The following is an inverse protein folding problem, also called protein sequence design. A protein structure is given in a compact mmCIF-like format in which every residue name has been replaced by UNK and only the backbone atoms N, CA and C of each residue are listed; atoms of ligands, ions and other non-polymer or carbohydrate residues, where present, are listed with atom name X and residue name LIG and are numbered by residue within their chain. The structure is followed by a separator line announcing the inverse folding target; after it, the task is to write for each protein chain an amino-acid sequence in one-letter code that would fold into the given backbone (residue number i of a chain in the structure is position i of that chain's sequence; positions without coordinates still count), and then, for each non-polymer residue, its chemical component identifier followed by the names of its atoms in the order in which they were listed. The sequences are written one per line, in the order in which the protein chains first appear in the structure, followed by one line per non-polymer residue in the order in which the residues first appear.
data_IF_371772903744
#
_entry.id   IF_371772903744
#
_cell.length_a   1.000
_cell.length_b   1.000
_cell.length_c   1.000
_cell.angle_alpha   90.00
_cell.angle_beta   90.00
_cell.angle_gamma   90.00
#
_symmetry.space_group_name_H-M   'P 1'
#
loop_
_entity.id
_entity.type
_entity.pdbx_description
1 polymer ?
#
# COMPACT_ATOMS: atom_id res chain seq x y z
N UNK A 1 -30.65 48.57 1.41
CA UNK A 1 -31.55 48.94 0.82
C UNK A 1 -31.87 47.66 -0.07
N UNK A 2 -32.88 46.71 0.71
CA UNK A 2 -33.58 45.73 -0.23
C UNK A 2 -33.93 44.13 0.21
N UNK A 3 -34.65 44.08 1.32
CA UNK A 3 -34.92 42.70 1.58
C UNK A 3 -35.98 41.77 1.32
N UNK A 4 -36.36 40.91 1.13
CA UNK A 4 -37.15 39.94 0.82
C UNK A 4 -36.77 38.70 1.15
N UNK A 5 -37.76 38.32 2.19
CA UNK A 5 -38.42 37.91 2.96
C UNK A 5 -39.29 36.23 2.43
N UNK A 6 -38.26 35.08 3.27
CA UNK A 6 -39.37 33.86 3.79
C UNK A 6 -40.88 33.62 2.95
N UNK A 7 -40.72 32.27 3.17
CA UNK A 7 -42.02 31.99 2.83
C UNK A 7 -41.69 30.11 3.38
N UNK A 8 -42.30 30.11 4.17
CA UNK A 8 -42.40 28.59 5.11
C UNK A 8 -43.55 28.06 4.42
N UNK A 9 -43.66 26.32 4.40
CA UNK A 9 -44.84 26.03 4.10
C UNK A 9 -44.50 24.06 4.77
N UNK A 10 -45.25 24.59 5.95
CA UNK A 10 -45.78 23.35 6.62
C UNK A 10 -46.47 22.66 5.92
N UNK A 11 -46.60 21.20 6.17
CA UNK A 11 -47.26 20.21 5.52
C UNK A 11 -47.59 19.21 6.21
N UNK A 12 -48.46 19.01 7.65
CA UNK A 12 -49.35 18.13 7.69
C UNK A 12 -49.60 16.94 7.90
N UNK A 13 -49.10 15.70 7.81
CA UNK A 13 -49.55 14.40 7.58
C UNK A 13 -50.34 13.94 8.88
N UNK A 14 -51.38 13.88 8.82
CA UNK A 14 -52.19 12.79 9.50
C UNK A 14 -52.10 11.77 9.67
N UNK A 15 -52.27 11.03 11.45
CA UNK A 15 -52.41 9.59 11.51
C UNK A 15 -53.99 9.27 11.29
N UNK A 16 -54.13 8.49 10.78
CA UNK A 16 -55.23 7.64 10.74
C UNK A 16 -54.74 6.27 11.77
N UNK A 17 -55.73 5.93 13.12
CA UNK A 17 -55.50 5.39 13.85
C UNK A 17 -57.38 4.54 13.88
N UNK A 18 -56.98 3.05 13.22
CA UNK A 18 -58.30 2.62 13.10
C UNK A 18 -58.48 1.42 14.78
N UNK A 19 -59.61 2.00 15.35
CA UNK A 19 -60.02 1.11 16.31
C UNK A 19 -61.04 0.03 16.17
N UNK A 20 -61.11 -1.27 16.50
CA UNK A 20 -61.40 -2.46 15.89
C UNK A 20 -62.71 -1.87 17.32
N UNK A 21 -63.94 -2.49 17.04
CA UNK A 21 -64.30 -2.39 18.46
C UNK A 21 -65.62 -4.03 18.15
N UNK A 22 -65.41 -4.59 19.37
CA UNK A 22 -66.10 -6.12 18.93
C UNK A 22 -67.23 -5.40 18.96
N UNK A 23 -68.89 -6.20 18.29
CA UNK A 23 -70.22 -6.57 18.43
C UNK A 23 -70.34 -8.23 18.09
N UNK A 24 -70.81 -8.82 19.32
CA UNK A 24 -71.27 -10.19 19.58
C UNK A 24 -72.88 -10.39 18.99
N UNK A 25 -72.91 -11.87 18.25
CA UNK A 25 -74.29 -12.39 18.07
C UNK A 25 -75.39 -12.52 17.65
N UNK A 26 -76.05 -13.10 17.02
CA UNK A 26 -76.49 -14.34 17.44
C UNK A 26 -76.78 -15.25 16.31
N UNK A 27 -76.87 -17.16 16.79
CA UNK A 27 -76.66 -17.97 16.38
C UNK A 27 -77.67 -18.51 15.18
N UNK A 28 -77.44 -18.80 14.19
CA UNK A 28 -78.37 -19.58 13.27
C UNK A 28 -77.32 -20.87 12.65
N UNK A 29 -78.25 -22.34 12.99
CA UNK A 29 -77.94 -23.47 12.94
C UNK A 29 -78.05 -23.62 11.19
N UNK A 30 -77.46 -24.15 10.58
CA UNK A 30 -77.28 -24.97 9.27
C UNK A 30 -76.24 -25.78 8.79
N UNK A 31 -76.35 -27.10 8.67
CA UNK A 31 -75.47 -28.05 8.27
C UNK A 31 -74.48 -27.83 6.91
N UNK A 32 -72.91 -28.05 7.07
CA UNK A 32 -72.07 -28.69 6.86
C UNK A 32 -71.82 -29.22 5.66
N UNK A 33 -71.16 -29.15 5.01
CA UNK A 33 -69.99 -30.15 4.26
C UNK A 33 -68.46 -29.80 3.95
N UNK A 34 -67.62 -30.24 4.88
CA UNK A 34 -66.45 -30.07 5.33
C UNK A 34 -65.70 -30.35 4.10
N UNK A 35 -65.17 -29.47 3.43
CA UNK A 35 -64.20 -29.90 2.52
C UNK A 35 -62.78 -29.07 3.07
N UNK A 36 -62.15 -30.56 3.25
CA UNK A 36 -60.68 -30.36 4.01
C UNK A 36 -59.88 -29.81 2.58
N UNK A 37 -59.63 -28.80 2.82
CA UNK A 37 -58.60 -28.05 1.71
C UNK A 37 -57.22 -28.30 2.85
N UNK A 38 -56.46 -29.39 1.96
CA UNK A 38 -54.84 -29.28 2.44
C UNK A 38 -53.67 -28.18 1.95
N UNK A 39 -53.82 -27.29 2.96
CA UNK A 39 -52.82 -26.39 2.41
C UNK A 39 -51.64 -27.26 2.57
N UNK A 40 -51.01 -27.16 1.48
CA UNK A 40 -49.66 -27.30 1.12
C UNK A 40 -48.74 -26.38 1.58
N UNK A 41 -47.61 -26.33 2.67
CA UNK A 41 -46.58 -25.04 3.11
C UNK A 41 -45.48 -25.58 2.30
N UNK A 42 -45.52 -25.36 0.98
CA UNK A 42 -44.23 -25.70 0.86
C UNK A 42 -43.11 -24.71 1.38
N UNK A 43 -42.60 -25.33 2.19
CA UNK A 43 -41.18 -25.16 2.96
C UNK A 43 -40.43 -24.87 1.55
N UNK A 44 -40.33 -23.76 0.63
CA UNK A 44 -38.80 -23.73 0.09
C UNK A 44 -37.58 -23.73 0.96
N UNK A 45 -36.79 -24.78 1.10
CA UNK A 45 -35.81 -24.93 1.44
C UNK A 45 -34.21 -24.01 0.58
N UNK A 46 -34.23 -22.93 0.63
CA UNK A 46 -33.54 -22.15 0.33
C UNK A 46 -31.71 -22.98 0.55
N UNK A 47 -31.64 -24.00 -0.63
CA UNK A 47 -30.08 -24.67 -0.15
C UNK A 47 -28.95 -23.40 -0.22
N UNK A 48 -28.96 -22.43 1.10
CA UNK A 48 -27.56 -22.19 0.98
C UNK A 48 -26.47 -22.71 -0.20
N UNK A 49 -26.39 -22.23 -1.53
CA UNK A 49 -25.06 -23.13 -2.18
C UNK A 49 -24.33 -21.47 -1.76
N UNK A 50 -22.93 -22.89 -1.01
CA UNK A 50 -21.64 -21.80 -0.93
C UNK A 50 -21.17 -21.88 -2.34
N UNK A 51 -20.41 -19.95 -2.22
CA UNK A 51 -19.55 -19.98 -3.40
C UNK A 51 -18.47 -20.80 -3.39
N UNK A 52 -18.54 -21.63 -4.89
CA UNK A 52 -17.20 -22.27 -5.35
C UNK A 52 -15.86 -21.20 -5.63
N UNK A 53 -15.11 -20.99 -4.39
CA UNK A 53 -13.84 -20.63 -4.48
C UNK A 53 -12.96 -20.90 -5.83
N UNK A 54 -12.90 -22.13 -6.31
CA UNK A 54 -11.84 -23.09 -7.31
C UNK A 54 -11.79 -21.87 -8.43
N UNK A 55 -13.23 -21.54 -8.95
CA UNK A 55 -13.29 -20.47 -9.64
C UNK A 55 -12.23 -19.59 -10.06
N UNK A 56 -11.57 -19.12 -8.90
CA UNK A 56 -10.39 -18.23 -8.55
C UNK A 56 -9.30 -18.63 -9.12
N UNK A 57 -8.73 -20.14 -9.02
CA UNK A 57 -7.56 -20.64 -9.53
C UNK A 57 -7.26 -20.29 -10.70
N UNK A 58 -7.67 -20.22 -12.18
CA UNK A 58 -7.55 -19.69 -13.43
C UNK A 58 -6.76 -18.37 -13.36
N UNK A 59 -7.06 -16.78 -11.95
CA UNK A 59 -6.67 -16.13 -12.70
C UNK A 59 -5.67 -15.77 -11.44
N UNK A 60 -5.43 -16.42 -10.29
CA UNK A 60 -4.48 -17.14 -9.97
C UNK A 60 -3.29 -17.62 -10.34
N UNK A 61 -3.43 -18.68 -11.19
CA UNK A 61 -2.07 -19.31 -12.18
C UNK A 61 -2.19 -18.20 -13.48
N UNK A 62 -2.35 -17.25 -13.58
CA UNK A 62 -1.98 -16.34 -14.36
C UNK A 62 -1.01 -15.35 -13.64
N UNK A 63 -1.25 -14.78 -12.41
CA UNK A 63 -0.36 -14.15 -11.91
C UNK A 63 0.67 -14.79 -11.28
N UNK A 64 0.53 -15.72 -11.33
CA UNK A 64 1.51 -17.76 -10.79
C UNK A 64 2.71 -17.22 -11.92
N UNK A 65 2.41 -17.38 -12.99
CA UNK A 65 3.57 -16.87 -14.25
C UNK A 65 4.00 -15.78 -14.74
N UNK A 66 3.39 -14.87 -14.14
CA UNK A 66 3.92 -13.36 -14.17
C UNK A 66 5.05 -12.71 -14.37
N UNK A 67 5.95 -13.55 -13.83
CA UNK A 67 7.22 -13.30 -14.10
C UNK A 67 8.25 -14.11 -14.95
N UNK A 68 7.09 -15.07 -15.74
CA UNK A 68 7.98 -15.83 -17.21
C UNK A 68 7.42 -15.53 -18.51
N UNK A 69 6.24 -14.59 -18.39
CA UNK A 69 6.30 -13.69 -19.92
C UNK A 69 6.76 -12.35 -19.87
N UNK A 70 6.79 -12.21 -21.51
CA UNK A 70 7.97 -10.92 -21.57
C UNK A 70 6.39 -9.83 -21.58
N UNK A 71 7.28 -8.78 -21.10
CA UNK A 71 6.56 -7.46 -21.01
C UNK A 71 5.62 -7.36 -22.52
N UNK A 72 5.74 -8.09 -23.27
CA UNK A 72 5.17 -7.66 -24.89
C UNK A 72 4.19 -8.63 -24.76
N UNK A 73 3.83 -9.71 -24.31
CA UNK A 73 3.19 -10.45 -24.03
C UNK A 73 1.95 -10.70 -22.77
N UNK A 74 2.21 -9.24 -22.64
CA UNK A 74 1.34 -9.30 -20.65
C UNK A 74 0.34 -9.41 -21.45
N UNK A 75 -0.50 -10.17 -20.54
CA UNK A 75 -2.26 -10.86 -20.39
C UNK A 75 -2.64 -9.33 -20.25
N UNK A 76 -3.83 -8.85 -20.59
CA UNK A 76 -4.47 -7.29 -20.17
C UNK A 76 -5.86 -7.87 -19.29
N UNK A 77 -5.95 -9.14 -19.06
CA UNK A 77 -7.20 -9.79 -18.48
C UNK A 77 -6.68 -9.31 -16.78
N UNK A 78 -5.11 -9.18 -16.29
CA UNK A 78 -4.77 -9.20 -15.47
C UNK A 78 -4.12 -7.95 -15.15
N UNK A 79 -3.81 -7.12 -14.33
CA UNK A 79 -3.23 -5.56 -14.22
C UNK A 79 -2.09 -5.86 -14.32
N UNK A 80 -1.42 -5.00 -15.41
CA UNK A 80 -0.02 -5.03 -15.68
C UNK A 80 0.69 -4.80 -15.01
N UNK A 81 0.74 -4.33 -13.88
CA UNK A 81 1.80 -3.44 -12.78
C UNK A 81 2.65 -4.67 -12.23
N UNK A 82 1.55 -6.06 -12.13
CA UNK A 82 2.18 -6.96 -11.86
C UNK A 82 3.73 -7.50 -12.57
N UNK A 83 3.80 -7.19 -13.71
CA UNK A 83 5.29 -7.44 -14.27
C UNK A 83 6.10 -6.50 -13.51
N UNK A 84 6.25 -5.58 -12.61
CA UNK A 84 6.97 -5.19 -12.32
C UNK A 84 7.53 -5.53 -11.14
N UNK A 85 7.59 -6.75 -10.56
CA UNK A 85 7.89 -8.01 -9.74
C UNK A 85 9.23 -8.12 -10.10
N UNK A 86 9.61 -8.14 -12.16
CA UNK A 86 10.33 -8.65 -12.27
C UNK A 86 11.73 -7.91 -11.71
N UNK A 87 11.66 -6.45 -11.69
CA UNK A 87 12.64 -5.26 -11.96
C UNK A 87 12.65 -4.39 -10.96
N UNK A 88 12.04 -4.67 -10.30
CA UNK A 88 11.74 -3.82 -8.34
C UNK A 88 12.16 -4.86 -7.48
N UNK A 89 12.90 -4.52 -6.82
CA UNK A 89 13.46 -5.32 -5.18
C UNK A 89 12.61 -5.18 -3.94
N UNK A 90 11.51 -3.61 -4.15
CA UNK A 90 11.07 -3.47 -3.38
C UNK A 90 9.92 -4.86 -3.21
N UNK A 91 9.64 -5.75 -4.24
CA UNK A 91 8.42 -6.83 -4.06
C UNK A 91 9.24 -7.98 -3.99
N UNK A 92 8.69 -8.68 -3.29
CA UNK A 92 9.33 -9.76 -2.56
C UNK A 92 8.56 -11.17 -3.58
N UNK A 93 7.05 -10.65 -3.59
CA UNK A 93 6.54 -11.83 -4.43
C UNK A 93 4.91 -10.98 -4.83
N UNK A 94 3.85 -12.36 -5.09
CA UNK A 94 2.62 -12.20 -5.18
C UNK A 94 1.80 -12.92 -4.30
N UNK A 95 0.85 -12.09 -3.26
CA UNK A 95 0.18 -13.23 -2.49
C UNK A 95 -1.35 -12.74 -2.84
N UNK A 96 -1.88 -13.88 -2.25
CA UNK A 96 -3.60 -13.56 -2.54
C UNK A 96 -4.12 -14.04 -1.67
N UNK A 97 -5.67 -13.20 -1.15
CA UNK A 97 -6.29 -13.36 -0.03
C UNK A 97 -7.93 -13.39 -0.44
N UNK A 98 -8.35 -14.26 0.28
CA UNK A 98 -9.95 -14.15 0.54
C UNK A 98 -10.46 -13.28 1.11
N UNK A 99 -11.61 -12.64 1.00
CA UNK A 99 -12.05 -11.61 1.97
C UNK A 99 -13.47 -11.20 1.79
N UNK A 100 -14.40 -11.00 2.32
CA UNK A 100 -16.16 -10.42 2.12
C UNK A 100 -15.92 -9.04 2.32
N UNK A 101 -15.63 -8.15 1.20
CA UNK A 101 -15.15 -6.59 1.06
C UNK A 101 -16.35 -5.89 1.07
N UNK A 102 -17.49 -6.09 0.55
CA UNK A 102 -18.97 -5.82 0.50
C UNK A 102 -19.93 -6.49 1.57
N UNK A 103 -19.34 -7.50 2.18
CA UNK A 103 -20.17 -8.07 3.42
C UNK A 103 -21.46 -8.43 2.86
N UNK A 104 -21.49 -9.51 1.11
CA UNK A 104 -22.94 -10.14 0.92
C UNK A 104 -22.45 -11.54 1.15
N UNK A 105 -21.58 -12.05 1.87
CA UNK A 105 -21.42 -13.32 2.12
C UNK A 105 -20.59 -13.91 1.08
N UNK A 106 -19.82 -13.82 -0.41
CA UNK A 106 -18.93 -13.85 -1.00
C UNK A 106 -17.81 -13.73 -0.75
N UNK A 107 -16.72 -14.43 -0.82
CA UNK A 107 -15.46 -13.62 -0.63
C UNK A 107 -15.00 -13.09 -1.90
N UNK A 108 -14.62 -11.94 -1.92
CA UNK A 108 -13.59 -11.74 -3.19
C UNK A 108 -12.55 -11.93 -3.20
N UNK A 109 -11.41 -12.29 -4.62
CA UNK A 109 -10.04 -12.46 -4.38
C UNK A 109 -9.63 -11.36 -4.63
N UNK A 110 -8.27 -11.14 -3.79
CA UNK A 110 -7.47 -10.19 -3.52
C UNK A 110 -6.17 -10.48 -4.03
N UNK A 111 -5.67 -10.32 -4.75
CA UNK A 111 -4.58 -9.81 -5.29
C UNK A 111 -3.71 -8.97 -5.11
N UNK A 112 -2.18 -8.95 -4.63
CA UNK A 112 -1.75 -8.07 -3.71
C UNK A 112 -0.34 -8.22 -3.98
N UNK A 113 0.88 -7.31 -4.25
CA UNK A 113 2.31 -7.54 -4.08
C UNK A 113 2.37 -7.61 -2.61
N UNK A 114 3.58 -8.73 -2.09
CA UNK A 114 4.18 -8.99 -0.73
C UNK A 114 4.91 -7.98 -1.15
N UNK A 115 5.95 -6.88 -0.13
CA UNK A 115 6.64 -6.45 -0.04
C UNK A 115 7.76 -6.71 0.78
N UNK A 116 9.32 -6.60 0.65
CA UNK A 116 10.29 -7.07 1.43
C UNK A 116 10.07 -6.63 3.06
N UNK A 117 9.24 -6.30 3.20
CA UNK A 117 9.13 -5.68 4.61
C UNK A 117 7.57 -6.72 5.35
N UNK A 118 7.23 -7.30 4.35
CA UNK A 118 6.00 -8.17 4.57
C UNK A 118 4.66 -7.74 4.35
N UNK A 119 4.52 -6.03 4.37
CA UNK A 119 3.60 -5.36 3.95
C UNK A 119 2.80 -5.65 2.78
N UNK A 120 1.45 -5.39 2.53
CA UNK A 120 0.97 -5.63 1.08
C UNK A 120 0.43 -4.34 0.33
N UNK A 121 0.39 -4.38 -1.10
CA UNK A 121 -0.67 -3.19 -2.09
C UNK A 121 -1.28 -4.35 -2.72
N UNK A 122 -2.47 -3.36 -2.87
CA UNK A 122 -3.72 -4.28 -3.90
C UNK A 122 -2.82 -4.27 -4.88
N UNK A 123 -3.25 -4.91 -6.21
CA UNK A 123 -2.88 -5.37 -7.70
C UNK A 123 -4.41 -5.57 -8.34
N UNK A 124 -5.18 -6.54 -7.14
CA UNK A 124 -6.57 -6.84 -8.55
C UNK A 124 -7.39 -6.91 -7.17
N UNK A 125 -8.64 -7.43 -7.95
CA UNK A 125 -9.59 -7.62 -6.97
C UNK A 125 -10.69 -8.45 -7.74
N UNK A 126 -11.65 -9.64 -7.72
CA UNK A 126 -12.65 -10.15 -8.74
C UNK A 126 -13.39 -10.63 -7.67
N UNK A 127 -14.65 -10.95 -7.97
CA UNK A 127 -15.72 -11.58 -6.87
C UNK A 127 -16.43 -12.61 -7.92
N UNK A 128 -16.94 -13.21 -7.32
CA UNK A 128 -17.72 -14.27 -8.14
C UNK A 128 -19.61 -14.09 -7.69
N UNK A 129 -19.34 -13.86 -8.87
CA UNK A 129 -21.25 -14.16 -9.48
C UNK A 129 -22.05 -15.15 -10.11
N UNK A 130 -23.15 -15.83 -10.14
CA UNK A 130 -23.67 -16.55 -10.52
C UNK A 130 -22.70 -17.79 -11.13
N UNK A 131 -21.78 -18.74 -10.84
CA UNK A 131 -20.15 -18.96 -11.14
C UNK A 131 -19.47 -18.51 -12.38
N UNK A 132 -19.22 -17.41 -12.52
CA UNK A 132 -18.36 -16.59 -13.05
C UNK A 132 -17.72 -15.27 -12.13
N UNK A 133 -16.31 -15.73 -13.14
CA UNK A 133 -15.10 -14.73 -12.10
C UNK A 133 -15.52 -13.04 -13.10
N UNK A 134 -15.89 -12.09 -11.97
CA UNK A 134 -15.68 -11.10 -12.62
C UNK A 134 -14.77 -9.98 -11.96
N UNK A 135 -13.59 -9.05 -12.73
CA UNK A 135 -12.87 -8.52 -12.19
C UNK A 135 -13.66 -7.00 -12.15
N UNK A 136 -13.07 -6.47 -10.52
CA UNK A 136 -13.84 -4.94 -10.03
C UNK A 136 -12.96 -4.00 -10.58
N UNK A 137 -11.49 -4.14 -10.49
CA UNK A 137 -10.25 -3.27 -10.67
C UNK A 137 -10.25 -3.05 -12.14
N UNK A 138 -11.55 -3.33 -12.93
CA UNK A 138 -10.65 -3.19 -14.25
C UNK A 138 -10.76 -1.74 -15.03
N UNK A 139 -9.95 -1.59 -16.27
CA UNK A 139 -9.88 -0.10 -17.37
C UNK A 139 -11.33 0.63 -17.40
N UNK A 140 -12.59 -0.04 -17.39
CA UNK A 140 -13.46 0.47 -17.08
C UNK A 140 -13.88 1.63 -15.84
N UNK A 141 -13.39 1.22 -14.94
CA UNK A 141 -13.48 1.87 -13.62
C UNK A 141 -12.12 2.90 -13.79
N UNK A 142 -11.44 2.77 -14.12
CA UNK A 142 -9.77 3.38 -14.40
C UNK A 142 -8.66 2.69 -13.31
N UNK A 143 -9.20 1.82 -12.51
CA UNK A 143 -8.39 0.55 -11.85
C UNK A 143 -7.46 -0.26 -12.39
N UNK A 144 -6.87 -0.22 -13.33
CA UNK A 144 -6.69 -1.46 -13.95
C UNK A 144 -5.10 -1.32 -14.03
N UNK A 145 -4.43 -0.07 -13.30
CA UNK A 145 -2.91 0.53 -12.91
C UNK A 145 -3.07 0.59 -11.48
N UNK A 146 -3.54 -0.30 -10.43
CA UNK A 146 -3.63 -0.02 -9.19
C UNK A 146 -2.19 -0.93 -8.75
N UNK A 147 -1.08 -0.15 -7.92
CA UNK A 147 -0.36 -1.18 -7.27
C UNK A 147 1.32 -0.36 -7.23
N UNK A 148 1.15 0.64 -7.88
CA UNK A 148 2.53 1.51 -7.70
C UNK A 148 2.45 2.61 -6.96
N UNK A 149 2.03 3.75 -7.97
CA UNK A 149 1.55 5.16 -7.33
C UNK A 149 0.19 5.26 -7.32
N UNK A 150 -0.72 4.11 -7.60
CA UNK A 150 -1.99 4.12 -7.38
C UNK A 150 -2.30 3.00 -6.28
N UNK A 151 -2.79 3.36 -4.92
CA UNK A 151 -3.02 2.71 -4.11
C UNK A 151 -4.25 2.50 -4.09
N UNK A 152 -4.88 1.60 -3.68
CA UNK A 152 -6.36 1.65 -3.44
C UNK A 152 -6.41 0.39 -2.52
N UNK A 153 -7.27 1.06 -1.48
CA UNK A 153 -7.36 0.50 0.42
C UNK A 153 -9.02 0.22 0.28
N UNK A 154 -9.37 -1.23 1.71
CA UNK A 154 -10.51 -1.05 1.82
C UNK A 154 -11.22 -0.37 2.80
N UNK A 155 -12.13 0.41 3.41
CA UNK A 155 -12.34 1.16 4.27
C UNK A 155 -13.22 0.24 4.81
N UNK A 156 -13.64 0.49 6.53
CA UNK A 156 -14.45 -0.35 7.32
C UNK A 156 -15.96 -0.74 7.01
N UNK A 157 -16.37 0.58 6.27
CA UNK A 157 -17.45 1.04 5.57
C UNK A 157 -17.94 -0.54 4.36
N UNK A 158 -16.56 -1.21 3.92
CA UNK A 158 -16.81 -1.92 2.68
C UNK A 158 -16.91 -1.28 1.12
N UNK A 159 -16.33 -0.11 1.50
CA UNK A 159 -15.94 0.99 0.30
C UNK A 159 -14.83 0.59 -0.17
N UNK A 160 -14.21 1.13 -1.09
CA UNK A 160 -12.59 1.26 -1.65
C UNK A 160 -12.56 2.57 -1.78
N UNK A 161 -10.78 3.16 -1.38
CA UNK A 161 -10.16 4.21 -1.42
C UNK A 161 -9.29 4.42 -2.56
N UNK A 162 -9.07 5.01 -4.02
CA UNK A 162 -8.34 4.69 -4.15
C UNK A 162 -7.07 6.09 -3.95
N UNK A 163 -5.95 6.25 -3.93
CA UNK A 163 -5.38 7.38 -3.65
C UNK A 163 -4.17 7.40 -4.63
N UNK A 164 -3.69 8.97 -4.78
CA UNK A 164 -2.52 8.97 -5.94
C UNK A 164 -2.23 10.17 -5.50
N UNK A 165 -1.06 10.48 -5.68
CA UNK A 165 0.13 11.53 -4.99
C UNK A 165 0.90 12.28 -5.84
N UNK A 166 1.34 12.94 -6.69
CA UNK A 166 2.24 14.10 -7.67
C UNK A 166 2.61 15.21 -6.79
N UNK A 167 3.91 16.17 -7.22
CA UNK A 167 4.58 16.68 -6.82
C UNK A 167 5.31 16.80 -5.26
N UNK A 168 5.51 15.77 -5.19
CA UNK A 168 6.49 15.14 -3.84
C UNK A 168 5.31 15.34 -2.57
N UNK A 169 4.15 14.79 -2.92
CA UNK A 169 3.17 14.26 -2.35
C UNK A 169 2.20 15.77 -1.66
N UNK A 170 2.11 16.68 -2.49
CA UNK A 170 1.93 18.22 -2.57
C UNK A 170 0.57 17.97 -2.78
N UNK A 171 0.26 17.28 -4.14
CA UNK A 171 -1.18 17.10 -4.82
C UNK A 171 -1.64 15.90 -4.51
N UNK A 172 -2.73 15.50 -4.20
CA UNK A 172 -3.07 14.28 -3.51
C UNK A 172 -4.69 13.69 -4.58
N UNK A 173 -4.53 12.90 -4.99
CA UNK A 173 -5.99 12.74 -5.41
C UNK A 173 -6.41 11.80 -5.20
N UNK A 174 -8.28 11.81 -4.77
CA UNK A 174 -8.57 10.28 -3.81
C UNK A 174 -9.49 10.12 -4.54
N UNK A 175 -10.45 8.87 -4.76
CA UNK A 175 -11.48 8.62 -5.34
C UNK A 175 -12.12 7.54 -4.00
N UNK A 176 -13.32 7.38 -3.68
CA UNK A 176 -13.80 6.40 -3.13
C UNK A 176 -14.97 5.69 -4.28
N UNK A 177 -14.73 4.33 -4.47
CA UNK A 177 -15.81 3.51 -4.63
C UNK A 177 -16.91 2.38 -3.96
N UNK A 178 -17.58 2.82 -4.03
CA UNK A 178 -18.52 1.58 -3.92
C UNK A 178 -18.85 0.36 -4.25
N UNK A 179 -18.88 -0.72 -4.12
CA UNK A 179 -19.93 -1.81 -4.62
C UNK A 179 -21.34 -1.29 -5.24
N UNK A 180 -22.05 -1.98 -6.60
CA UNK A 180 -22.90 -1.95 -7.02
C UNK A 180 -24.00 -2.57 -6.08
N UNK A 181 -25.09 -2.61 -6.66
CA UNK A 181 -26.65 -3.59 -5.35
C UNK A 181 -26.55 -4.97 -5.72
N UNK A 182 -25.90 -5.24 -6.86
CA UNK A 182 -24.91 -6.48 -7.11
C UNK A 182 -23.93 -7.40 -6.70
N UNK A 183 -22.79 -6.30 -5.98
CA UNK A 183 -22.27 -6.69 -5.72
C UNK A 183 -20.51 -7.13 -7.33
N UNK A 184 -20.60 -6.65 -8.19
CA UNK A 184 -20.18 -7.25 -9.52
C UNK A 184 -19.74 -5.94 -9.98
N UNK A 185 -20.11 -4.66 -9.78
CA UNK A 185 -19.39 -3.19 -10.33
C UNK A 185 -18.66 -2.51 -9.36
N UNK A 186 -17.98 -1.68 -9.23
CA UNK A 186 -17.29 -0.61 -8.59
C UNK A 186 -17.83 0.51 -9.51
N UNK A 187 -18.11 1.29 -8.54
CA UNK A 187 -19.25 2.83 -8.47
C UNK A 187 -18.82 3.85 -8.05
N UNK A 188 -18.26 5.37 -8.92
CA UNK A 188 -17.45 5.87 -7.89
C UNK A 188 -18.74 7.03 -7.47
N UNK A 189 -18.28 6.41 -6.07
CA UNK A 189 -19.29 7.54 -4.50
C UNK A 189 -18.69 8.97 -4.82
N UNK A 190 -17.22 9.18 -4.72
CA UNK A 190 -16.79 10.34 -4.01
C UNK A 190 -15.60 11.00 -4.89
N UNK A 191 -15.01 11.93 -5.26
CA UNK A 191 -13.75 12.56 -5.43
C UNK A 191 -13.34 13.55 -4.77
N UNK A 192 -11.86 13.71 -4.59
CA UNK A 192 -11.51 14.66 -4.13
C UNK A 192 -10.13 15.32 -4.39
N UNK A 193 -9.34 16.26 -4.76
CA UNK A 193 -8.56 16.63 -5.28
C UNK A 193 -8.01 17.78 -4.44
N UNK A 194 -6.74 17.60 -3.98
CA UNK A 194 -6.28 18.36 -2.36
C UNK A 194 -4.51 18.77 -2.61
N UNK A 195 -4.58 20.18 -2.38
CA UNK A 195 -3.34 20.75 -2.52
C UNK A 195 -2.91 20.82 -1.67
N UNK A 196 -1.83 19.99 -1.06
CA UNK A 196 -1.78 20.33 0.76
C UNK A 196 -0.29 21.68 0.61
N UNK A 197 0.15 22.30 -0.40
CA UNK A 197 0.39 23.53 -0.55
C UNK A 197 -0.13 24.53 -0.11
N UNK A 198 -1.73 24.60 -0.53
CA UNK A 198 -2.22 25.65 0.08
C UNK A 198 -3.03 24.97 1.61
N UNK A 199 -2.39 24.44 2.08
CA UNK A 199 -2.90 23.76 3.37
C UNK A 199 -4.75 22.89 3.02
N UNK A 200 -5.06 22.83 2.50
CA UNK A 200 -6.02 21.81 2.09
C UNK A 200 -5.74 20.47 2.70
N UNK A 201 -6.45 20.02 3.60
CA UNK A 201 -6.77 18.82 4.14
C UNK A 201 -7.29 17.37 3.38
N UNK A 202 -7.05 16.09 3.76
CA UNK A 202 -7.92 15.01 3.45
C UNK A 202 -9.49 15.41 4.18
N UNK A 203 -10.19 14.90 3.72
CA UNK A 203 -11.47 14.51 4.47
C UNK A 203 -12.16 14.42 5.49
N UNK A 204 -12.57 14.44 6.77
CA UNK A 204 -12.46 13.94 7.98
C UNK A 204 -13.74 12.70 7.59
N UNK A 205 -13.89 11.50 8.20
CA UNK A 205 -14.19 10.28 8.52
C UNK A 205 -14.35 9.41 7.45
N UNK A 206 -13.28 9.24 6.62
CA UNK A 206 -12.65 8.23 5.77
C UNK A 206 -11.70 7.05 7.24
N UNK A 207 -13.15 6.38 7.14
CA UNK A 207 -12.49 5.54 8.84
C UNK A 207 -11.52 4.47 7.90
N UNK A 208 -10.81 4.26 8.74
CA UNK A 208 -9.76 3.80 8.75
C UNK A 208 -10.13 2.04 8.17
N UNK A 209 -9.11 1.82 7.24
CA UNK A 209 -8.65 0.75 6.12
C UNK A 209 -8.97 -0.49 7.54
N UNK A 210 -9.42 -1.20 6.99
CA UNK A 210 -9.29 -2.85 7.06
C UNK A 210 -8.04 -3.29 6.83
N UNK A 211 -7.44 -3.80 8.17
CA UNK A 211 -6.11 -3.78 8.51
C UNK A 211 -5.54 -4.55 7.18
N UNK A 212 -4.98 -4.29 6.15
CA UNK A 212 -4.94 -4.75 4.78
C UNK A 212 -3.64 -6.11 5.06
N UNK A 213 -2.60 -5.73 5.78
CA UNK A 213 -1.57 -6.37 6.20
C UNK A 213 -2.04 -7.62 6.81
N UNK A 214 -3.14 -7.79 7.04
CA UNK A 214 -3.82 -8.78 8.54
C UNK A 214 -4.63 -10.20 8.08
N UNK A 215 -4.76 -9.48 6.58
CA UNK A 215 -5.59 -11.06 5.89
C UNK A 215 -5.17 -12.32 5.68
N UNK A 216 -5.82 -13.05 5.46
CA UNK A 216 -4.93 -14.44 5.40
C UNK A 216 -4.31 -14.50 4.16
N UNK A 217 -3.73 -14.08 4.14
CA UNK A 217 -2.84 -14.26 2.98
C UNK A 217 -2.11 -15.26 2.44
N UNK A 218 -2.20 -16.00 0.75
CA UNK A 218 -1.59 -16.97 0.69
C UNK A 218 -0.61 -17.01 -1.03
N UNK A 219 0.85 -17.94 -0.41
CA UNK A 219 1.36 -17.10 -1.56
C UNK A 219 1.11 -17.86 -2.95
N UNK A 220 1.12 -16.67 -4.04
CA UNK A 220 0.93 -17.06 -5.83
C UNK A 220 2.77 -17.47 -5.87
N UNK A 221 3.10 -16.46 -5.97
CA UNK A 221 4.44 -16.45 -6.53
C UNK A 221 5.59 -15.39 -5.49
N UNK A 222 6.49 -16.32 -4.72
CA UNK A 222 7.60 -16.01 -3.72
C UNK A 222 8.65 -15.56 -5.16
N UNK A 223 9.19 -14.30 -5.35
CA UNK A 223 10.32 -13.91 -5.90
C UNK A 223 11.64 -15.24 -5.21
N UNK A 224 11.78 -15.95 -5.94
CA UNK A 224 12.95 -17.01 -5.53
C UNK A 224 13.68 -15.94 -5.09
N UNK A 225 14.24 -15.89 -3.89
CA UNK A 225 15.27 -15.66 -3.12
C UNK A 225 16.36 -15.51 -3.90
N UNK A 226 16.87 -14.85 -5.08
CA UNK A 226 17.97 -14.71 -5.25
C UNK A 226 19.00 -14.99 -3.99
N UNK A 227 19.27 -15.89 -3.82
CA UNK A 227 20.61 -16.53 -3.08
C UNK A 227 21.81 -15.32 -3.14
N UNK A 228 21.03 -14.37 -2.47
CA UNK A 228 22.48 -13.54 -2.43
C UNK A 228 22.73 -14.72 -1.17
N UNK A 229 24.01 -15.56 -1.98
CA UNK A 229 24.85 -16.42 -1.07
C UNK A 229 24.94 -15.37 -0.23
N UNK A 230 24.38 -16.20 1.60
CA UNK A 230 25.17 -15.33 2.33
C UNK A 230 27.19 -15.67 2.27
N UNK A 231 27.50 -15.01 1.07
CA UNK A 231 28.84 -14.34 1.12
C UNK A 231 27.93 -12.94 1.97
N UNK A 232 28.51 -13.51 3.19
CA UNK A 232 28.64 -12.25 4.39
C UNK A 232 29.31 -11.20 3.52
N UNK A 233 28.39 -10.50 3.00
CA UNK A 233 28.63 -9.48 2.05
C UNK A 233 29.26 -8.21 3.03
N UNK A 234 30.36 -8.39 3.17
CA UNK A 234 30.79 -7.54 4.11
C UNK A 234 31.47 -5.89 4.25
N UNK A 235 29.69 -5.86 4.13
CA UNK A 235 30.06 -4.59 3.08
C UNK A 235 28.42 -3.87 3.16
N UNK A 236 28.10 -2.54 3.17
CA UNK A 236 26.91 -1.15 3.30
C UNK A 236 26.08 -2.11 2.39
N UNK A 237 24.88 -2.71 2.94
CA UNK A 237 23.99 -3.05 2.20
C UNK A 237 22.90 -1.99 1.89
N UNK A 238 22.63 -1.50 1.15
CA UNK A 238 21.82 -0.33 0.40
C UNK A 238 20.33 -0.61 1.33
N UNK A 239 20.26 -1.72 0.68
CA UNK A 239 18.81 -2.28 0.89
C UNK A 239 17.94 -2.62 2.27
N UNK A 240 18.85 -3.01 2.99
CA UNK A 240 18.45 -3.48 4.47
C UNK A 240 18.04 -1.91 5.27
N UNK A 241 19.27 -1.01 4.20
CA UNK A 241 19.46 0.58 5.27
C UNK A 241 18.02 1.32 4.85
N UNK A 242 17.30 0.84 3.57
CA UNK A 242 16.17 1.96 3.11
C UNK A 242 14.82 0.80 3.36
N UNK A 243 15.42 0.41 4.17
CA UNK A 243 14.08 -0.66 4.65
C UNK A 243 14.34 -0.36 6.58
N UNK A 244 14.93 0.20 7.17
CA UNK A 244 15.60 0.82 8.45
C UNK A 244 16.68 -0.21 9.18
N UNK A 245 16.82 -1.44 8.44
CA UNK A 245 17.82 -2.08 9.18
C UNK A 245 19.65 -1.29 8.53
N UNK A 246 20.02 -0.96 9.59
CA UNK A 246 21.28 -0.69 9.93
C UNK A 246 22.27 -1.68 9.75
N UNK A 247 22.31 -2.65 9.99
CA UNK A 247 22.89 -3.81 10.76
C UNK A 247 24.39 -3.74 9.64
N UNK A 248 24.13 -3.54 8.51
CA UNK A 248 25.43 -3.35 7.37
C UNK A 248 26.33 -2.39 8.28
N UNK A 249 25.73 -1.30 8.76
CA UNK A 249 26.41 -0.28 9.04
C UNK A 249 27.10 -0.12 10.63
N UNK A 250 26.04 -1.06 11.18
CA UNK A 250 26.98 -1.37 12.39
C UNK A 250 28.29 -1.16 13.32
N UNK A 251 29.11 -0.05 14.07
CA UNK A 251 30.59 -0.05 13.90
C UNK A 251 31.07 1.33 13.84
N UNK A 252 32.13 1.13 13.85
CA UNK A 252 32.60 2.80 13.87
C UNK A 252 33.67 3.14 12.46
N UNK A 253 33.14 4.44 12.27
CA UNK A 253 33.63 4.13 11.06
C UNK A 253 34.62 6.04 11.30
N UNK A 254 35.61 6.13 10.69
CA UNK A 254 36.77 6.95 10.89
C UNK A 254 37.62 7.84 9.65
N UNK A 255 37.50 9.07 9.52
CA UNK A 255 38.32 9.73 8.30
C UNK A 255 39.65 9.80 8.66
N UNK A 256 40.56 10.46 7.67
CA UNK A 256 41.60 10.78 7.92
C UNK A 256 42.06 11.71 8.38
N UNK A 257 40.93 12.71 8.67
CA UNK A 257 41.05 13.90 10.16
C UNK A 257 40.71 12.88 11.52
N UNK A 258 40.68 12.24 12.01
CA UNK A 258 40.20 11.29 13.15
C UNK A 258 38.67 11.98 13.58
N UNK A 259 37.83 12.22 12.83
CA UNK A 259 36.49 12.28 12.82
C UNK A 259 35.90 10.67 12.87
N UNK A 260 34.73 10.13 13.34
CA UNK A 260 34.29 9.32 13.80
C UNK A 260 32.52 9.34 13.90
N UNK A 261 32.03 8.51 13.13
CA UNK A 261 30.70 7.90 13.09
C UNK A 261 30.63 6.96 13.41
N UNK A 262 29.58 6.60 14.55
CA UNK A 262 29.23 5.23 15.15
C UNK A 262 27.65 5.15 14.45
N UNK A 263 27.53 3.52 13.75
CA UNK A 263 26.15 2.94 13.75
C UNK A 263 26.00 1.57 14.71
N UNK A 264 24.50 1.54 14.99
CA UNK A 264 24.40 0.04 15.41
C UNK A 264 23.33 -0.28 14.69
N UNK A 265 23.03 -1.39 14.77
CA UNK A 265 21.19 -1.73 13.80
C UNK A 265 20.32 -0.70 13.37
N UNK A 266 20.31 0.00 14.97
CA UNK A 266 19.06 1.41 15.07
C UNK A 266 18.97 2.13 14.11
N UNK A 267 20.74 2.68 13.85
CA UNK A 267 21.23 3.15 12.69
C UNK A 267 21.97 4.26 13.25
N UNK A 268 22.08 5.69 13.34
CA UNK A 268 23.28 6.51 13.84
C UNK A 268 23.49 6.52 15.39
N UNK A 269 23.99 6.43 16.21
CA UNK A 269 24.43 6.22 17.51
C UNK A 269 25.23 7.85 17.86
N UNK A 270 24.03 9.01 18.28
CA UNK A 270 24.58 9.91 18.74
C UNK A 270 23.50 10.59 20.09
N UNK A 271 24.11 11.22 21.06
CA UNK A 271 23.08 11.58 21.36
C UNK A 271 23.14 13.14 21.20
N UNK A 272 22.93 14.34 19.88
CA UNK A 272 22.41 15.07 19.63
C UNK A 272 21.82 14.85 17.87
N UNK A 273 22.00 14.06 17.75
CA UNK A 273 21.46 14.04 15.79
C UNK A 273 21.05 12.71 15.54
N UNK A 274 20.11 12.34 15.34
CA UNK A 274 19.29 11.16 14.72
C UNK A 274 19.17 11.39 12.94
N UNK A 275 19.03 10.12 12.16
CA UNK A 275 18.68 9.87 11.48
C UNK A 275 16.97 10.66 10.48
N UNK A 276 17.32 11.18 9.64
CA UNK A 276 16.05 11.97 9.46
C UNK A 276 15.14 10.88 9.00
N UNK A 277 13.57 11.00 9.31
CA UNK A 277 12.24 10.46 8.86
C UNK A 277 12.34 10.42 7.58
N UNK A 278 12.58 11.57 6.77
CA UNK A 278 12.44 11.57 5.14
C UNK A 278 13.28 10.00 4.62
N UNK A 279 12.61 9.40 3.54
CA UNK A 279 12.85 8.58 3.00
C UNK A 279 14.24 8.93 2.02
N UNK A 280 15.33 8.05 2.46
CA UNK A 280 16.49 8.14 1.81
C UNK A 280 16.39 7.99 0.49
N UNK A 281 16.89 9.18 -0.41
CA UNK A 281 17.56 9.25 -1.32
C UNK A 281 18.38 8.20 -2.16
N UNK A 282 18.02 7.41 -2.98
CA UNK A 282 19.20 6.86 -4.08
C UNK A 282 19.61 8.05 -5.39
N UNK A 283 20.84 7.33 -4.99
CA UNK A 283 21.80 7.84 -6.47
C UNK A 283 22.69 6.87 -7.31
N UNK A 284 21.76 6.50 -8.17
CA UNK A 284 22.78 5.20 -8.68
C UNK A 284 22.43 3.94 -7.86
N UNK A 285 24.02 3.64 -7.11
CA UNK A 285 24.80 2.78 -6.28
C UNK A 285 25.05 3.49 -5.03
N UNK A 286 24.61 4.84 -4.73
CA UNK A 286 24.82 5.52 -3.83
C UNK A 286 24.03 5.88 -2.78
N UNK A 287 23.71 5.75 -1.41
CA UNK A 287 22.29 6.26 -0.93
C UNK A 287 22.52 7.30 0.01
N UNK A 288 21.99 8.68 0.06
CA UNK A 288 22.02 9.58 0.79
C UNK A 288 20.47 9.44 1.69
N UNK A 289 21.89 9.19 2.86
CA UNK A 289 20.72 9.59 4.32
C UNK A 289 21.19 11.18 5.02
N UNK A 290 19.48 11.57 5.41
CA UNK A 290 19.72 12.89 6.18
C UNK A 290 19.58 12.41 7.63
N UNK A 291 20.48 13.79 8.31
CA UNK A 291 21.17 13.85 9.55
C UNK A 291 20.21 15.04 10.33
N UNK A 292 19.45 15.10 11.51
CA UNK A 292 18.42 16.32 11.86
C UNK A 292 19.19 16.49 13.19
N UNK A 293 19.10 17.40 14.30
CA UNK A 293 19.16 17.85 15.09
C UNK A 293 18.12 16.71 15.95
N UNK A 294 18.15 15.69 17.29
CA UNK A 294 17.28 15.05 18.18
C UNK A 294 16.14 16.33 18.64
N UNK A 295 15.11 16.57 18.34
CA UNK A 295 13.80 16.68 19.09
C UNK A 295 14.11 18.42 18.72
N UNK A 296 14.33 18.17 17.56
CA UNK A 296 14.04 19.35 15.81
C UNK A 296 14.84 20.23 15.79
N UNK A 297 14.63 21.47 15.52
CA UNK A 297 15.69 22.47 15.29
C UNK A 297 16.42 22.92 14.02
N UNK A 298 16.98 23.93 13.83
CA UNK A 298 17.28 24.27 12.28
C UNK A 298 19.06 23.62 12.64
N UNK A 299 19.53 23.49 11.03
CA UNK A 299 20.80 22.92 10.67
C UNK A 299 20.04 21.23 10.92
N UNK A 300 21.28 20.58 10.06
CA UNK A 300 21.64 19.24 9.48
C UNK A 300 22.43 18.66 8.86
N UNK A 301 22.65 17.75 8.40
CA UNK A 301 24.02 17.58 7.33
C UNK A 301 23.31 16.23 6.77
N UNK A 302 24.12 15.84 5.62
CA UNK A 302 23.36 14.32 5.05
C UNK A 302 24.78 13.09 5.34
N UNK A 303 24.58 12.01 5.11
CA UNK A 303 25.74 10.98 5.06
C UNK A 303 25.39 10.15 3.57
N UNK A 304 25.88 10.35 3.06
CA UNK A 304 26.60 9.14 1.73
C UNK A 304 26.69 8.13 2.28
N UNK A 305 26.50 7.20 1.54
CA UNK A 305 26.58 5.66 2.06
C UNK A 305 27.00 5.02 0.76
N UNK A 306 28.34 4.42 0.40
CA UNK A 306 29.28 4.16 -0.67
C UNK A 306 29.74 3.10 -0.53
N UNK A 307 29.10 1.66 -1.09
CA UNK A 307 29.24 0.51 -1.32
C UNK A 307 30.33 0.15 -1.82
N UNK A 308 31.54 -0.86 -2.17
CA UNK A 308 32.62 -1.18 -2.48
C UNK A 308 32.05 -1.36 -3.90
N UNK A 309 33.40 -0.92 -5.03
CA UNK A 309 32.91 -1.26 -6.51
C UNK A 309 32.04 0.28 -6.74
N UNK A 310 31.51 0.56 -6.01
CA UNK A 310 30.56 2.19 -6.23
C UNK A 310 31.56 3.42 -6.55
N UNK A 311 30.77 4.10 -7.57
CA UNK A 311 31.50 5.55 -7.75
C UNK A 311 31.42 6.67 -6.74
N UNK A 312 32.05 7.31 -5.94
CA UNK A 312 31.51 8.36 -5.42
C UNK A 312 31.03 9.62 -6.39
N UNK A 313 29.80 10.16 -6.24
CA UNK A 313 29.54 11.48 -6.81
C UNK A 313 30.56 12.25 -7.48
N UNK A 314 30.62 13.25 -8.45
CA UNK A 314 30.74 13.65 -8.92
C UNK A 314 31.04 15.06 -8.10
N UNK A 315 32.26 15.87 -7.75
CA UNK A 315 32.44 17.50 -6.88
C UNK A 315 31.79 18.25 -8.60
N UNK A 316 31.08 19.25 -7.75
CA UNK A 316 30.99 20.38 -8.41
C UNK A 316 31.24 21.52 -8.28
N UNK A 317 32.19 22.15 -9.28
CA UNK A 317 33.31 22.53 -9.17
C UNK A 317 32.85 24.50 -9.00
N UNK A 318 31.70 24.55 -9.14
CA UNK A 318 31.26 26.01 -8.94
C UNK A 318 31.31 26.84 -10.63
N UNK A 319 32.49 26.34 -11.46
CA UNK A 319 31.86 26.84 -12.32
C UNK A 319 31.21 26.57 -13.79
N UNK A 320 30.45 25.48 -13.61
CA UNK A 320 29.57 24.95 -14.22
C UNK A 320 30.21 23.50 -13.94
N UNK A 321 31.42 23.14 -14.15
CA UNK A 321 32.28 21.69 -14.67
C UNK A 321 31.91 21.12 -13.35
N UNK A 322 32.53 19.60 -13.70
CA UNK A 322 32.49 18.81 -12.75
C UNK A 322 33.90 17.93 -12.74
N UNK A 323 33.86 17.64 -11.28
CA UNK A 323 35.29 16.23 -11.25
C UNK A 323 35.30 14.80 -10.11
N UNK A 324 35.77 13.84 -10.52
CA UNK A 324 35.86 12.78 -9.85
C UNK A 324 36.03 12.92 -8.86
N UNK A 325 35.29 12.11 -7.59
CA UNK A 325 35.59 12.36 -6.19
C UNK A 325 36.75 11.40 -6.05
N UNK A 326 38.20 11.69 -4.97
CA UNK A 326 39.36 11.21 -4.67
C UNK A 326 38.80 10.26 -3.35
N UNK A 327 38.30 9.02 -3.76
CA UNK A 327 37.97 7.98 -3.18
C UNK A 327 38.49 6.78 -3.33
N UNK A 328 38.98 5.48 -2.42
CA UNK A 328 38.67 4.41 -2.57
C UNK A 328 38.11 3.96 -2.84
N UNK A 329 37.70 3.12 -4.14
CA UNK A 329 36.69 2.74 -4.49
C UNK A 329 36.67 0.80 -4.33
N UNK A 330 37.70 0.02 -3.87
CA UNK A 330 38.03 -0.55 -3.42
C UNK A 330 36.94 -1.28 -1.89
N UNK A 331 36.78 -0.30 -1.06
CA UNK A 331 36.07 -0.64 -0.16
C UNK A 331 34.91 0.52 0.17
N UNK A 332 34.14 -0.07 0.94
CA UNK A 332 33.17 0.66 1.51
C UNK A 332 33.39 2.00 2.48
N UNK A 333 32.97 3.54 1.85
CA UNK A 333 33.05 4.88 2.40
C UNK A 333 31.55 5.19 2.46
N UNK A 334 31.83 6.02 3.34
CA UNK A 334 31.06 6.88 4.28
C UNK A 334 31.69 8.46 3.79
N UNK A 335 30.60 9.55 3.26
CA UNK A 335 30.82 10.75 3.34
C UNK A 335 29.72 11.45 4.03
N UNK A 336 30.39 12.39 5.11
CA UNK A 336 29.22 13.29 5.99
C UNK A 336 29.53 14.56 6.10
N UNK A 337 28.83 15.39 5.60
CA UNK A 337 28.84 17.11 5.61
C UNK A 337 27.35 17.89 5.09
N UNK A 338 27.14 19.30 5.30
CA UNK A 338 26.63 19.86 4.75
C UNK A 338 26.72 20.09 3.12
N UNK A 339 28.49 20.14 3.05
CA UNK A 339 28.29 20.17 1.25
C UNK A 339 29.73 19.40 1.09
N UNK A 340 29.56 18.50 -0.54
CA UNK A 340 30.36 17.98 -1.08
C UNK A 340 31.76 18.38 -1.21
N UNK A 341 32.88 17.98 -0.71
CA UNK A 341 33.93 18.27 -1.38
C UNK A 341 34.39 17.18 -2.21
N UNK A 342 34.72 15.64 -2.04
CA UNK A 342 34.88 14.64 -3.04
C UNK A 342 36.46 14.87 -2.33
N UNK A 343 37.11 14.93 -1.55
CA UNK A 343 38.37 15.19 -0.80
C UNK A 343 38.25 13.52 0.01
N UNK A 344 39.70 12.70 -0.57
CA UNK A 344 39.75 11.39 0.20
C UNK A 344 40.21 11.53 1.53
N UNK A 345 40.44 12.89 2.21
CA UNK A 345 40.21 12.60 3.43
C UNK A 345 38.65 12.83 4.34
N UNK A 346 38.06 13.10 3.53
CA UNK A 346 37.09 13.46 4.04
C UNK A 346 35.86 12.22 4.23
N UNK A 347 36.89 11.28 4.06
CA UNK A 347 35.18 9.82 3.56
C UNK A 347 35.93 8.99 4.96
N UNK A 348 34.87 8.55 5.13
CA UNK A 348 35.08 7.53 5.94
C UNK A 348 35.16 6.08 6.27
N UNK A 349 36.21 5.25 6.53
CA UNK A 349 36.29 3.78 6.71
C UNK A 349 36.13 3.07 7.77
N UNK A 350 35.39 1.72 7.64
CA UNK A 350 35.25 0.88 8.76
C UNK A 350 36.65 0.89 9.72
N UNK A 351 36.43 1.13 10.48
CA UNK A 351 37.30 0.99 11.62
C UNK A 351 37.41 -0.68 11.91
N UNK A 352 38.46 -1.64 11.30
CA UNK A 352 38.58 -2.96 11.81
C UNK A 352 39.33 -2.97 12.91
N UNK A 353 38.18 -3.53 13.86
CA UNK A 353 38.72 -3.62 15.52
C UNK A 353 40.17 -4.89 15.26
N UNK A 354 41.20 -4.37 15.51
CA UNK A 354 42.89 -5.36 15.50
C UNK A 354 42.29 -6.41 16.90
N UNK A 355 41.90 -7.78 16.42
CA UNK A 355 41.66 -8.93 17.41
C UNK A 355 43.36 -8.50 18.63
N UNK A 356 43.16 -8.48 19.65
CA UNK A 356 44.26 -8.26 20.40
C UNK A 356 44.93 -9.75 20.50
N UNK A 357 46.50 -9.68 19.84
CA UNK A 357 47.12 -10.80 20.24
C UNK A 357 47.10 -11.46 21.67
#
# INVERSE_FOLDING_TARGET
MGNKKLLSTLLLSSLFLVACQSQKAPEETTSVETTTETTTTTVSTTVEVKPDYSLYDSIISKYATVTKNSKGDADQSINTIAYLLRNNDIYAGIDYALYDLDKNGTDELIISFKLENGNHIFLDIYTLKDGQVIRLTSPEVNLASIGERVLLSPLVDGSLLMSTSSGGGKNVHMIQYKFDSTGTKLEQAYEWKIDRSKGEKEPDGLQDLVEKDKLNYQSVYTKPETKKEASAQKGINIVEIQNGDYSSLSGTWKNAQGHTIIFDKNGLVSDHSEISTAKPEKDGTVLRLGVRPKGGGVGGYFILLIPAGAEAPEVNNGNGTKSPAQSDNSRDRLYAGQDYSGKPEHFFTKSIKQKGM
#
